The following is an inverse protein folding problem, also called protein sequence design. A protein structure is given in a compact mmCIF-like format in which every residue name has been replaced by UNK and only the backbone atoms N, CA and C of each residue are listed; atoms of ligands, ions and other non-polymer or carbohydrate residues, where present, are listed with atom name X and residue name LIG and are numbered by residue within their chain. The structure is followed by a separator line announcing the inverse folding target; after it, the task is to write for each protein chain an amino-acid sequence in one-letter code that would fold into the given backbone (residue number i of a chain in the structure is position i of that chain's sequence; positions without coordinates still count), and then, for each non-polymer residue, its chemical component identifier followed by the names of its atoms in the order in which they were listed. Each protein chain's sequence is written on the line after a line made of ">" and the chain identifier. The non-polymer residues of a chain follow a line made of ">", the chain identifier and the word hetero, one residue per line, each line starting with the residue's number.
data_IF_522334286735
#
_entry.id   IF_522334286735
#
_cell.length_a   1.000
_cell.length_b   1.000
_cell.length_c   1.000
_cell.angle_alpha   90.00
_cell.angle_beta   90.00
_cell.angle_gamma   90.00
#
_symmetry.space_group_name_H-M   'P 1'
#
loop_
_entity.id
_entity.type
_entity.pdbx_description
1 polymer ?
#
# COMPACT_ATOMS: atom_id res chain seq x y z
N UNK A 1 24.67 36.91 22.31
CA UNK A 1 24.04 35.25 22.71
C UNK A 1 22.98 35.58 24.02
N UNK A 2 21.60 35.14 23.75
CA UNK A 2 21.85 33.78 23.42
C UNK A 2 20.17 33.75 22.80
N UNK A 3 20.14 32.54 21.84
CA UNK A 3 18.72 31.86 21.72
C UNK A 3 17.79 32.60 21.39
N UNK A 4 18.48 32.52 19.61
CA UNK A 4 17.09 32.40 18.67
C UNK A 4 16.42 31.04 18.48
N UNK A 5 15.41 30.74 19.10
CA UNK A 5 14.32 29.83 19.30
C UNK A 5 13.42 29.49 17.81
N UNK A 6 13.95 28.98 17.32
CA UNK A 6 13.42 28.91 15.59
C UNK A 6 11.79 27.84 15.79
N UNK A 7 10.86 28.61 16.11
CA UNK A 7 9.83 27.58 16.30
C UNK A 7 9.26 26.67 14.98
N UNK A 8 9.66 25.76 15.19
CA UNK A 8 9.45 24.40 13.98
C UNK A 8 8.06 24.87 13.67
N UNK A 9 7.19 25.34 13.40
CA UNK A 9 5.39 25.26 12.81
C UNK A 9 5.74 23.78 11.92
N UNK A 10 5.25 22.87 12.50
CA UNK A 10 4.99 21.49 12.10
C UNK A 10 3.76 22.16 10.73
N UNK A 11 4.58 22.72 9.83
CA UNK A 11 3.88 22.68 7.86
C UNK A 11 3.05 21.43 7.60
N UNK A 12 1.49 21.50 8.24
CA UNK A 12 0.82 20.13 8.01
C UNK A 12 0.30 21.01 6.41
N UNK A 13 0.88 20.37 5.33
CA UNK A 13 0.75 20.98 4.05
C UNK A 13 -0.64 20.87 3.68
N UNK A 14 -1.63 21.43 3.83
CA UNK A 14 -3.22 21.08 3.33
C UNK A 14 -3.50 21.87 2.26
N UNK A 15 -3.20 22.46 1.48
CA UNK A 15 -3.77 23.34 -0.60
C UNK A 15 -2.98 22.77 -1.22
N UNK A 16 -3.08 22.29 -2.35
CA UNK A 16 -2.06 21.87 -3.46
C UNK A 16 -1.14 20.89 -3.44
N UNK A 17 -1.69 20.03 -2.33
CA UNK A 17 -0.62 18.93 -2.73
C UNK A 17 -1.02 17.79 -4.17
N UNK A 18 -0.57 17.94 -5.42
CA UNK A 18 -0.80 17.06 -5.91
C UNK A 18 -0.39 15.97 -5.70
N UNK A 19 -1.75 14.65 -5.24
CA UNK A 19 -1.13 13.44 -4.92
C UNK A 19 -0.83 12.54 -6.44
N UNK A 20 1.09 12.74 -5.86
CA UNK A 20 1.92 12.07 -7.32
C UNK A 20 1.09 10.46 -7.33
N UNK A 21 0.66 9.96 -6.55
CA UNK A 21 -0.13 8.29 -6.33
C UNK A 21 -1.28 8.44 -5.89
N UNK A 22 -2.35 7.55 -6.82
CA UNK A 22 -3.69 7.50 -6.41
C UNK A 22 -4.15 6.13 -6.14
N UNK A 23 -4.34 5.86 -4.86
CA UNK A 23 -4.44 4.18 -4.41
C UNK A 23 -5.78 3.94 -4.32
N UNK A 24 -6.46 2.93 -5.69
CA UNK A 24 -7.34 2.51 -5.50
C UNK A 24 -7.48 1.35 -4.87
N UNK A 25 -7.85 0.54 -3.05
CA UNK A 25 -8.02 -0.75 -3.18
C UNK A 25 -9.39 -1.65 -3.39
N UNK A 26 -9.33 -2.73 -3.51
CA UNK A 26 -11.07 -3.56 -4.08
C UNK A 26 -10.63 -4.48 -2.98
N UNK A 27 -11.73 -4.69 -2.08
CA UNK A 27 -11.59 -6.10 -1.14
C UNK A 27 -12.57 -6.80 -1.80
N UNK A 28 -12.71 -8.05 -1.95
CA UNK A 28 -13.48 -8.50 -1.99
C UNK A 28 -13.64 -10.41 -1.23
N UNK A 29 -14.44 -10.56 -0.47
CA UNK A 29 -14.90 -11.56 0.48
C UNK A 29 -15.17 -12.50 -0.56
N UNK A 30 -14.17 -14.05 -0.67
CA UNK A 30 -15.01 -15.42 -1.57
C UNK A 30 -15.06 -16.24 -0.66
N UNK A 31 -16.31 -15.99 0.54
CA UNK A 31 -16.59 -17.27 1.85
C UNK A 31 -16.40 -16.73 2.80
N UNK A 32 -16.25 -17.41 3.60
CA UNK A 32 -15.78 -17.56 5.00
C UNK A 32 -14.36 -17.47 5.28
N UNK A 33 -13.58 -18.08 4.27
CA UNK A 33 -12.20 -18.33 4.93
C UNK A 33 -11.05 -17.81 3.64
N UNK A 34 -12.17 -16.98 2.42
CA UNK A 34 -10.78 -16.88 1.02
C UNK A 34 -11.61 -15.41 1.36
N UNK A 35 -10.51 -14.43 0.62
CA UNK A 35 -11.00 -12.85 0.77
C UNK A 35 -9.67 -12.59 -0.27
N UNK A 36 -9.92 -11.40 -1.53
CA UNK A 36 -9.21 -11.18 -2.41
C UNK A 36 -9.01 -9.57 -2.44
N UNK A 37 -7.84 -9.47 -2.20
CA UNK A 37 -7.63 -8.27 -2.32
C UNK A 37 -6.89 -7.73 -3.47
N UNK A 38 -7.37 -6.57 -4.23
CA UNK A 38 -6.62 -6.13 -5.27
C UNK A 38 -6.53 -4.66 -5.03
N UNK A 39 -5.37 -4.97 -5.19
CA UNK A 39 -4.58 -2.66 -5.22
C UNK A 39 -4.49 -2.15 -6.35
N UNK A 40 -4.86 -1.00 -6.99
CA UNK A 40 -4.48 -0.49 -8.33
C UNK A 40 -3.82 1.02 -7.43
N UNK A 41 -2.75 1.05 -7.83
CA UNK A 41 -1.89 2.75 -8.43
C UNK A 41 -1.63 3.16 -8.80
N UNK A 42 -2.25 4.26 -9.09
CA UNK A 42 -1.47 5.09 -10.29
C UNK A 42 -0.79 6.16 -9.90
N UNK A 43 -0.03 6.27 -10.83
CA UNK A 43 0.99 7.71 -11.16
C UNK A 43 0.30 8.83 -11.27
N UNK A 44 0.63 10.01 -11.10
CA UNK A 44 -0.03 11.37 -12.31
C UNK A 44 1.76 12.33 -12.31
N UNK A 45 2.31 11.34 -12.24
CA UNK A 45 3.91 12.17 -11.80
C UNK A 45 4.74 11.44 -13.88
N UNK A 46 5.59 12.38 -14.88
CA UNK A 46 5.81 12.36 -15.61
C UNK A 46 6.47 11.22 -15.57
N UNK A 47 6.56 10.64 -17.19
CA UNK A 47 6.93 9.57 -17.72
C UNK A 47 8.88 9.82 -17.69
N UNK A 48 9.42 11.00 -17.48
CA UNK A 48 10.84 11.05 -16.98
C UNK A 48 11.14 10.60 -16.02
N UNK A 49 10.26 10.50 -14.73
CA UNK A 49 10.92 10.31 -13.43
C UNK A 49 10.22 8.56 -12.94
N UNK A 50 10.78 8.76 -12.19
CA UNK A 50 10.17 7.05 -11.55
C UNK A 50 10.23 6.96 -9.98
N UNK A 51 9.70 6.10 -9.07
CA UNK A 51 9.54 6.63 -7.79
C UNK A 51 9.71 4.82 -7.13
N UNK A 52 10.79 4.78 -5.91
CA UNK A 52 10.80 3.95 -5.33
C UNK A 52 9.78 3.65 -4.46
N UNK A 53 9.12 2.80 -4.54
CA UNK A 53 7.40 2.22 -3.95
C UNK A 53 7.56 1.23 -3.07
N UNK A 54 7.20 1.50 -1.83
CA UNK A 54 6.58 0.49 -0.90
C UNK A 54 5.51 0.53 -0.42
N UNK A 55 4.65 -0.42 -0.17
CA UNK A 55 2.91 -0.23 -0.37
C UNK A 55 2.75 -1.17 0.59
N UNK A 56 2.68 -0.95 2.10
CA UNK A 56 1.89 -1.81 3.25
C UNK A 56 0.30 -1.77 2.75
N UNK A 57 0.03 -3.10 2.52
CA UNK A 57 -1.07 -3.78 2.66
C UNK A 57 -1.60 -4.40 4.07
N UNK A 58 -2.40 -4.05 4.83
CA UNK A 58 -2.75 -4.63 5.89
C UNK A 58 -3.78 -5.98 5.65
N UNK A 59 -3.53 -6.51 6.47
CA UNK A 59 -4.64 -7.97 6.38
C UNK A 59 -5.02 -8.84 7.47
N UNK A 60 -6.13 -9.20 7.88
CA UNK A 60 -6.48 -10.26 9.11
C UNK A 60 -5.87 -10.37 9.93
N UNK A 61 -5.86 -10.38 10.97
CA UNK A 61 -4.55 -11.40 11.70
C UNK A 61 -5.06 -12.52 11.99
N UNK A 62 -6.18 -13.21 11.25
CA UNK A 62 -6.11 -14.65 11.19
C UNK A 62 -6.00 -15.32 9.86
N UNK A 63 -4.98 -14.68 9.13
CA UNK A 63 -4.41 -14.67 7.63
C UNK A 63 -3.31 -16.15 7.87
N UNK A 64 -3.95 -17.32 7.39
CA UNK A 64 -3.08 -18.86 7.40
C UNK A 64 -2.14 -18.49 6.42
N UNK A 65 -2.43 -17.77 5.25
CA UNK A 65 -1.94 -18.01 3.68
C UNK A 65 -2.14 -17.14 2.65
N UNK A 66 -1.25 -16.53 2.32
CA UNK A 66 -0.93 -15.74 1.33
C UNK A 66 -0.71 -16.01 0.21
N UNK A 67 -1.52 -15.28 -0.88
CA UNK A 67 -0.90 -15.79 -2.85
C UNK A 67 -1.27 -14.15 -3.28
N UNK A 68 0.32 -13.70 -3.28
CA UNK A 68 0.42 -12.38 -4.77
C UNK A 68 0.49 -12.65 -5.25
N UNK A 69 0.03 -11.77 -6.65
CA UNK A 69 0.69 -11.80 -8.23
C UNK A 69 0.40 -10.09 -8.44
N UNK A 70 1.46 -9.93 -9.22
CA UNK A 70 1.67 -8.46 -9.34
C UNK A 70 1.53 -8.49 -10.72
N UNK A 71 1.01 -7.61 -11.31
CA UNK A 71 1.28 -7.39 -12.85
C UNK A 71 1.84 -6.37 -13.22
N UNK A 72 2.43 -6.31 -13.94
CA UNK A 72 3.71 -5.45 -14.70
C UNK A 72 4.70 -4.68 -13.64
N UNK A 73 4.96 -5.95 -12.50
CA UNK A 73 6.30 -5.09 -11.50
C UNK A 73 6.49 -6.38 -11.28
N UNK A 74 8.45 -6.64 -11.31
CA UNK A 74 9.19 -7.76 -10.55
C UNK A 74 9.20 -7.52 -8.76
N UNK A 75 8.93 -8.29 -8.68
CA UNK A 75 9.29 -8.19 -6.74
C UNK A 75 7.81 -7.68 -5.46
N UNK A 76 7.04 -8.98 -5.42
CA UNK A 76 6.26 -8.73 -4.05
C UNK A 76 6.77 -9.41 -3.25
N UNK A 77 7.36 -8.57 -2.16
CA UNK A 77 8.12 -9.57 -1.37
C UNK A 77 6.94 -9.61 0.09
N UNK A 78 6.84 -10.93 0.39
CA UNK A 78 6.01 -11.47 1.65
C UNK A 78 6.63 -11.34 3.30
N UNK A 79 6.42 -10.44 4.00
CA UNK A 79 6.41 -10.76 4.99
C UNK A 79 5.94 -9.58 6.07
N UNK A 80 5.37 -9.59 7.86
CA UNK A 80 4.94 -10.67 8.08
C UNK A 80 3.57 -10.90 7.88
N UNK A 81 2.91 -12.13 8.75
CA UNK A 81 1.84 -12.35 8.96
C UNK A 81 0.31 -11.37 8.82
N UNK A 82 0.74 -10.33 9.74
CA UNK A 82 -0.14 -9.03 9.09
C UNK A 82 -0.53 -8.41 8.19
N UNK A 83 0.46 -8.13 7.26
CA UNK A 83 0.62 -7.85 6.16
C UNK A 83 1.11 -7.92 4.69
N UNK A 84 0.44 -7.46 3.87
CA UNK A 84 1.41 -7.73 2.54
C UNK A 84 2.11 -6.58 2.00
N UNK A 85 3.14 -6.55 1.54
CA UNK A 85 4.45 -5.82 1.48
C UNK A 85 5.14 -5.79 -0.13
N UNK A 86 3.77 -4.67 -1.08
CA UNK A 86 4.57 -4.14 -2.58
C UNK A 86 5.28 -3.26 -2.66
N UNK A 87 6.98 -3.86 -3.14
CA UNK A 87 7.84 -3.34 -3.15
C UNK A 87 8.30 -3.16 -4.48
N UNK A 88 8.22 -1.97 -5.22
CA UNK A 88 8.19 -1.38 -6.46
C UNK A 88 9.61 -0.42 -6.59
N UNK A 89 10.77 -0.87 -6.93
CA UNK A 89 12.03 -0.45 -7.16
C UNK A 89 12.23 0.41 -8.19
N UNK A 90 11.45 0.50 -9.48
CA UNK A 90 11.01 1.66 -10.43
C UNK A 90 9.57 1.68 -10.77
N UNK A 91 8.56 2.21 -10.28
CA UNK A 91 7.54 2.65 -10.39
C UNK A 91 7.71 3.52 -12.09
N UNK A 92 6.65 3.51 -13.04
CA UNK A 92 6.85 4.51 -14.09
C UNK A 92 6.13 5.52 -13.89
N UNK A 93 6.06 6.48 -14.46
CA UNK A 93 5.31 7.46 -14.33
C UNK A 93 4.06 7.55 -15.53
N UNK A 94 2.89 8.43 -15.17
CA UNK A 94 1.62 7.64 -15.33
C UNK A 94 1.61 6.31 -16.13
N UNK A 95 1.98 5.40 -15.13
CA UNK A 95 1.40 4.19 -15.37
C UNK A 95 -0.15 4.02 -13.67
N UNK A 96 -0.23 2.41 -14.22
CA UNK A 96 -1.36 2.41 -13.44
C UNK A 96 -1.20 0.19 -12.81
N UNK A 97 0.19 0.19 -12.37
CA UNK A 97 0.52 -1.54 -11.71
C UNK A 97 -1.21 -1.77 -10.91
N UNK A 98 -1.26 -3.06 -10.43
CA UNK A 98 -2.19 -3.51 -10.30
C UNK A 98 -1.28 -4.74 -9.28
N UNK A 99 -1.55 -5.06 -7.97
CA UNK A 99 -1.34 -6.00 -7.11
C UNK A 99 -2.93 -6.85 -7.37
N UNK A 100 -3.00 -7.85 -7.26
CA UNK A 100 -3.93 -8.87 -6.86
C UNK A 100 -3.19 -9.81 -5.96
N UNK A 101 -3.72 -10.03 -4.45
CA UNK A 101 -3.75 -11.01 -3.82
C UNK A 101 -4.97 -11.72 -2.99
N UNK A 102 -4.62 -13.29 -2.72
CA UNK A 102 -5.80 -13.86 -2.51
C UNK A 102 -5.07 -14.13 -0.59
N UNK A 103 -6.31 -14.49 0.20
CA UNK A 103 -5.95 -13.91 1.18
C UNK A 103 -7.15 -15.23 2.14
N UNK A 104 -6.09 -16.57 2.95
CA UNK A 104 -6.80 -17.58 3.29
C UNK A 104 -6.79 -17.33 5.04
N UNK A 105 -7.92 -17.25 5.38
CA UNK A 105 -7.98 -17.13 6.64
C UNK A 105 -8.72 -18.11 7.59
N UNK A 106 -8.75 -18.22 9.13
CA UNK A 106 -9.02 -19.07 9.71
C UNK A 106 -10.10 -19.35 10.00
N UNK A 107 -11.49 -20.05 10.03
CA UNK A 107 -12.64 -20.74 10.07
C UNK A 107 -12.36 -20.84 11.88
N UNK A 108 -12.31 -20.19 12.57
CA UNK A 108 -12.50 -20.16 14.10
C UNK A 108 -13.92 -19.43 13.78
N UNK A 109 -14.89 -20.38 15.05
CA UNK A 109 -16.27 -19.94 15.27
C UNK A 109 -16.12 -18.68 16.15
N UNK A 110 -15.18 -18.33 17.20
CA UNK A 110 -14.97 -17.29 17.94
C UNK A 110 -14.90 -16.28 17.34
N UNK A 111 -15.94 -15.01 17.45
CA UNK A 111 -16.61 -13.78 16.80
C UNK A 111 -15.84 -13.35 15.34
N UNK A 112 -16.78 -13.29 14.68
CA UNK A 112 -16.68 -12.75 13.45
C UNK A 112 -16.11 -11.12 13.83
N UNK A 113 -15.17 -10.69 14.12
CA UNK A 113 -14.67 -9.55 14.48
C UNK A 113 -14.47 -8.61 13.00
N UNK A 114 -15.20 -8.06 13.05
CA UNK A 114 -15.14 -6.99 11.78
C UNK A 114 -14.12 -6.30 11.66
N UNK A 115 -13.10 -6.71 10.74
CA UNK A 115 -11.63 -6.38 10.94
C UNK A 115 -12.20 -5.18 10.23
N UNK A 116 -11.57 -3.83 10.96
CA UNK A 116 -11.56 -2.65 10.86
C UNK A 116 -10.91 -2.08 9.49
N UNK A 117 -10.19 -2.93 9.02
CA UNK A 117 -9.23 -2.32 7.45
C UNK A 117 -8.72 -1.49 7.97
N UNK A 118 -7.27 -1.18 8.34
CA UNK A 118 -6.57 -0.03 8.72
C UNK A 118 -6.05 0.50 7.55
N UNK A 119 -5.50 1.30 7.26
CA UNK A 119 -5.61 2.71 6.70
C UNK A 119 -4.15 1.35 5.62
N UNK A 120 -4.53 1.79 4.32
CA UNK A 120 -2.89 1.17 3.57
C UNK A 120 -1.80 2.42 3.50
N UNK A 121 -0.67 1.59 3.83
CA UNK A 121 0.69 3.27 4.08
C UNK A 121 1.31 2.84 2.69
N UNK A 122 1.60 4.65 2.60
CA UNK A 122 2.49 3.94 1.13
C UNK A 122 3.57 5.00 1.86
N UNK A 123 5.06 4.52 1.56
CA UNK A 123 6.06 5.07 1.51
C UNK A 123 6.76 5.06 -0.13
N UNK A 124 7.26 6.80 -0.70
CA UNK A 124 8.14 6.53 -1.50
C UNK A 124 9.05 7.69 -1.58
N UNK A 125 10.08 7.32 -2.64
CA UNK A 125 10.84 8.30 -2.93
C UNK A 125 10.99 8.39 -4.96
N UNK A 126 11.14 9.44 -4.95
CA UNK A 126 11.09 10.54 -6.36
C UNK A 126 12.51 10.51 -6.86
N UNK A 127 12.70 9.86 -7.73
CA UNK A 127 13.61 9.83 -8.44
C UNK A 127 14.02 10.48 -10.09
N UNK A 128 14.79 11.27 -10.84
CA UNK A 128 14.64 11.58 -11.74
C UNK A 128 15.41 10.34 -12.52
N UNK A 129 15.32 10.26 -13.75
CA UNK A 129 15.71 9.23 -15.06
C UNK A 129 17.22 9.83 -15.16
#
# INVERSE_FOLDING_TARGET
>A
MPDSKLDLRKYCFTEGVSLRFQILPTIKELGQTLMQVNVKVKSVFGVKMFALVVIRIPVPKQTVKQVSKSHQVEQTIMLPIDSLLWKIRKFPGQTKPTLSAEVELISTMAEKRFWMRPPIQMEFEMNRK
#
